data_IF_078275722714
#
_entry.id   IF_078275722714
#
_cell.length_a   1.000
_cell.length_b   1.000
_cell.length_c   1.000
_cell.angle_alpha   90.00
_cell.angle_beta   90.00
_cell.angle_gamma   90.00
#
_symmetry.space_group_name_H-M   'P 1'
#
loop_
_entity.id
_entity.type
_entity.pdbx_description
1 polymer ?
#
# COMPACT_ATOMS: atom_id res chain seq x y z
N UNK A 1 0.59 -13.17 19.01
CA UNK A 1 0.59 -12.53 17.52
C UNK A 1 1.35 -13.25 16.55
N UNK A 2 0.27 -13.12 15.32
CA UNK A 2 0.59 -13.47 14.23
C UNK A 2 0.82 -12.27 13.22
N UNK A 3 2.19 -11.73 12.43
CA UNK A 3 2.47 -10.78 11.69
C UNK A 3 2.67 -11.58 11.13
N UNK A 4 1.41 -10.05 9.66
CA UNK A 4 1.41 -11.15 7.90
C UNK A 4 2.35 -9.95 7.24
N UNK A 5 2.95 -11.05 6.95
CA UNK A 5 4.04 -10.06 5.86
C UNK A 5 3.74 -9.94 4.12
N UNK A 6 3.75 -9.02 3.98
CA UNK A 6 3.57 -8.39 3.10
C UNK A 6 4.82 -8.46 1.92
N UNK A 7 5.21 -9.23 0.75
CA UNK A 7 6.52 -9.01 -0.25
C UNK A 7 6.70 -8.15 -0.84
N UNK A 8 7.62 -7.78 -1.27
CA UNK A 8 7.92 -6.59 -1.99
C UNK A 8 6.98 -6.83 -3.13
N UNK A 9 7.46 -7.97 -4.24
CA UNK A 9 6.62 -8.54 -5.25
C UNK A 9 4.92 -7.99 -5.29
N UNK A 10 4.50 -8.08 -4.32
CA UNK A 10 3.04 -7.83 -3.85
C UNK A 10 2.40 -6.28 -3.48
N UNK A 11 3.68 -5.26 -3.94
CA UNK A 11 3.59 -3.71 -3.66
C UNK A 11 2.56 -3.24 -4.89
N UNK A 12 1.88 -2.25 -5.08
CA UNK A 12 1.92 -1.39 -6.16
C UNK A 12 2.69 -0.77 -6.87
N UNK A 13 2.82 -0.72 -8.07
CA UNK A 13 3.82 -0.21 -8.82
C UNK A 13 3.27 0.98 -10.04
N UNK A 14 4.20 1.97 -9.77
CA UNK A 14 3.92 3.38 -10.09
C UNK A 14 4.87 4.19 -10.71
N UNK A 15 5.54 3.77 -12.36
CA UNK A 15 6.49 4.62 -12.76
C UNK A 15 6.23 5.92 -13.75
N UNK A 16 6.30 7.11 -13.48
CA UNK A 16 6.37 8.26 -13.87
C UNK A 16 7.31 9.07 -14.76
N UNK A 17 8.54 8.45 -15.41
CA UNK A 17 9.76 8.54 -15.75
C UNK A 17 10.58 9.01 -15.23
N UNK A 18 10.41 9.96 -14.08
CA UNK A 18 11.44 10.76 -13.25
C UNK A 18 11.36 9.90 -11.96
N UNK A 19 10.54 9.32 -11.79
CA UNK A 19 10.16 8.68 -9.86
C UNK A 19 9.05 7.21 -10.55
N UNK A 20 9.80 6.50 -9.57
CA UNK A 20 9.28 4.96 -9.73
C UNK A 20 8.99 5.03 -8.39
N UNK A 21 7.63 4.47 -8.28
CA UNK A 21 6.93 4.77 -6.78
C UNK A 21 6.61 3.15 -6.45
N UNK A 22 6.93 2.76 -5.44
CA UNK A 22 6.40 1.44 -4.95
C UNK A 22 5.56 1.52 -3.87
N UNK A 23 4.07 0.88 -3.28
CA UNK A 23 3.02 1.45 -2.49
C UNK A 23 2.36 -0.06 -2.11
N UNK A 24 3.09 0.18 -0.29
CA UNK A 24 2.42 -1.44 0.28
C UNK A 24 0.92 -0.77 0.68
N UNK A 25 0.18 -0.16 0.76
CA UNK A 25 -0.66 0.23 0.81
C UNK A 25 -2.01 1.11 -0.28
N UNK A 26 -3.23 0.96 -0.35
CA UNK A 26 -4.14 1.34 -1.35
C UNK A 26 -3.28 3.07 -0.96
N UNK A 27 -2.73 3.59 -1.83
CA UNK A 27 -2.81 5.29 -2.24
C UNK A 27 -3.18 5.81 -3.97
N UNK A 28 -3.19 7.14 -4.20
CA UNK A 28 -4.03 7.20 -5.21
C UNK A 28 -4.74 6.87 -6.00
N UNK A 29 -4.43 6.14 -6.96
CA UNK A 29 -5.14 5.58 -8.15
C UNK A 29 -4.81 4.17 -8.26
N UNK A 30 -4.11 3.33 -7.40
CA UNK A 30 -3.63 1.90 -6.57
C UNK A 30 -4.84 1.74 -5.62
N UNK A 31 -5.36 0.66 -6.05
CA UNK A 31 -6.66 0.23 -5.24
C UNK A 31 -6.18 -1.31 -4.66
N UNK A 32 -6.30 -1.53 -3.73
CA UNK A 32 -6.46 -3.05 -2.68
C UNK A 32 -7.22 -2.73 -1.42
N UNK A 33 -8.45 -3.41 -1.79
CA UNK A 33 -9.15 -3.81 -0.31
C UNK A 33 -8.52 -4.62 0.79
N UNK A 34 -7.73 -5.24 0.88
CA UNK A 34 -6.77 -6.03 2.06
C UNK A 34 -5.43 -4.96 2.36
N UNK A 35 -5.49 -4.33 1.81
CA UNK A 35 -4.14 -3.04 2.12
C UNK A 35 -4.63 -1.53 2.52
N UNK A 36 -6.20 -1.43 2.88
CA UNK A 36 -6.39 -0.04 3.53
C UNK A 36 -5.62 -0.15 4.83
N UNK A 37 -5.44 1.39 5.10
CA UNK A 37 -5.09 1.78 6.66
C UNK A 37 -6.12 2.49 7.20
N UNK A 38 -6.58 1.78 8.27
CA UNK A 38 -7.81 2.37 8.86
C UNK A 38 -6.88 2.89 10.25
N UNK A 39 -7.65 4.80 9.69
CA UNK A 39 -6.90 5.41 10.55
C UNK A 39 -8.05 5.44 11.49
N UNK A 40 -7.94 4.93 12.54
CA UNK A 40 -9.24 5.11 13.94
C UNK A 40 -8.96 6.29 14.13
N UNK A 41 -10.06 7.16 14.17
CA UNK A 41 -10.06 8.52 14.80
C UNK A 41 -10.18 8.01 16.39
N UNK A 42 -9.52 8.26 17.38
CA UNK A 42 -9.48 8.39 18.60
C UNK A 42 -10.28 9.38 19.06
N UNK A 43 -11.24 9.29 19.11
CA UNK A 43 -11.89 10.61 20.31
C UNK A 43 -11.68 10.23 21.92
#
# INVERSE_FOLDING_TARGET
MKATVHRAEDRGYANHGWLEANHSFSFASWYNPEKLILVRYVY
#
